data_IF_514000990169
#
_entry.id   IF_514000990169
#
_cell.length_a   1.000
_cell.length_b   1.000
_cell.length_c   1.000
_cell.angle_alpha   90.00
_cell.angle_beta   90.00
_cell.angle_gamma   90.00
#
_symmetry.space_group_name_H-M   'P 1'
#
loop_
_entity.id
_entity.type
_entity.pdbx_description
1 polymer ?
#
# COMPACT_ATOMS: atom_id res chain seq x y z
N UNK A 1 10.49 -5.33 12.44
CA UNK A 1 9.63 -5.97 11.66
C UNK A 1 8.67 -5.51 10.75
N UNK A 2 8.96 -5.86 9.75
CA UNK A 2 7.97 -5.78 8.50
C UNK A 2 6.73 -5.91 8.68
N UNK A 3 5.55 -5.10 7.98
CA UNK A 3 4.10 -5.19 8.08
C UNK A 3 3.94 -5.78 6.97
N UNK A 4 3.23 -7.13 6.40
CA UNK A 4 2.55 -7.44 5.62
C UNK A 4 1.32 -6.32 5.16
N UNK A 5 1.49 -6.52 3.55
CA UNK A 5 0.02 -5.54 3.00
C UNK A 5 -1.56 -5.56 3.56
N UNK A 6 -1.82 -6.82 3.96
CA UNK A 6 -2.93 -6.96 4.85
C UNK A 6 -3.04 -6.49 6.18
N UNK A 7 -1.93 -5.95 6.91
CA UNK A 7 -1.54 -5.66 8.24
C UNK A 7 -2.55 -4.13 8.47
N UNK A 8 -3.20 -4.17 9.78
CA UNK A 8 -3.76 -3.05 9.84
C UNK A 8 -3.10 -1.95 10.22
N UNK A 9 -4.07 -0.67 10.38
CA UNK A 9 -2.81 0.75 10.83
C UNK A 9 -2.18 0.77 11.78
N UNK A 10 -0.44 0.96 11.44
CA UNK A 10 0.68 1.32 12.91
C UNK A 10 0.82 2.57 12.98
N UNK A 11 0.03 3.43 12.58
CA UNK A 11 -0.23 5.15 12.33
C UNK A 11 -1.11 5.00 13.63
N UNK A 12 -0.76 5.96 14.58
CA UNK A 12 -1.73 6.35 16.02
C UNK A 12 -2.53 7.11 15.13
N UNK A 13 -3.69 6.81 15.39
CA UNK A 13 -5.54 8.63 14.79
C UNK A 13 -4.50 9.77 15.48
N UNK A 14 -4.40 10.89 14.33
CA UNK A 14 -3.77 12.33 15.22
C UNK A 14 -2.36 12.26 15.33
N UNK A 15 -1.76 11.61 15.02
CA UNK A 15 -0.18 11.04 15.50
C UNK A 15 0.27 12.17 14.24
N UNK A 16 1.27 13.04 14.60
CA UNK A 16 1.82 14.23 13.98
C UNK A 16 3.05 13.48 13.17
N UNK A 17 3.03 13.68 11.60
CA UNK A 17 3.63 13.21 10.50
C UNK A 17 4.84 14.41 9.83
N UNK A 18 5.52 14.18 9.09
CA UNK A 18 6.62 15.10 8.44
C UNK A 18 5.05 15.82 7.09
N UNK A 19 4.16 14.69 6.74
CA UNK A 19 3.34 15.40 6.05
C UNK A 19 2.28 16.72 6.64
N UNK A 20 1.77 15.69 7.83
CA UNK A 20 0.67 16.74 8.40
C UNK A 20 1.53 18.17 9.00
N UNK A 21 2.49 18.00 9.31
CA UNK A 21 3.25 18.83 9.61
C UNK A 21 3.68 20.00 8.44
N UNK A 22 3.74 19.80 7.15
CA UNK A 22 4.36 20.26 5.75
C UNK A 22 2.85 20.71 5.11
N UNK A 23 1.90 19.95 5.14
CA UNK A 23 0.51 20.46 4.66
C UNK A 23 0.17 21.82 5.99
N UNK A 24 0.09 21.24 7.47
CA UNK A 24 -0.06 22.81 8.11
C UNK A 24 0.84 24.06 7.67
N UNK A 25 1.81 23.99 7.04
CA UNK A 25 2.61 24.96 6.35
C UNK A 25 2.06 25.29 5.20
N UNK A 26 1.05 25.10 4.53
CA UNK A 26 0.95 25.22 3.20
C UNK A 26 1.63 24.25 1.82
N UNK A 27 2.06 23.22 2.38
CA UNK A 27 2.61 22.27 1.58
C UNK A 27 1.62 21.42 0.40
N UNK A 28 1.43 21.43 -0.62
CA UNK A 28 1.13 20.10 -1.00
C UNK A 28 1.90 18.93 -0.81
N UNK A 29 0.97 18.10 -0.65
CA UNK A 29 1.91 16.71 -0.24
C UNK A 29 0.88 15.58 -0.74
N UNK A 30 2.07 14.58 -1.37
CA UNK A 30 1.95 13.66 -2.12
C UNK A 30 3.14 12.32 -1.83
N UNK A 31 2.58 10.99 -1.96
CA UNK A 31 2.98 10.03 -1.74
C UNK A 31 3.04 9.17 -2.87
N UNK A 32 4.23 8.47 -3.47
CA UNK A 32 4.32 7.99 -4.47
C UNK A 32 4.75 6.76 -4.06
N UNK A 33 4.31 5.11 -4.78
CA UNK A 33 5.25 4.20 -3.74
C UNK A 33 4.46 3.00 -2.96
N UNK A 34 5.56 2.21 -1.77
CA UNK A 34 4.91 1.13 -1.13
C UNK A 34 4.41 2.37 0.11
N UNK A 35 3.75 1.93 0.60
CA UNK A 35 2.81 2.59 2.25
C UNK A 35 3.48 1.62 3.36
N UNK A 36 3.41 0.22 3.35
CA UNK A 36 4.12 -0.55 4.46
C UNK A 36 3.59 -0.16 5.91
N UNK A 37 2.82 0.83 6.39
CA UNK A 37 2.49 1.26 7.56
C UNK A 37 0.76 0.58 7.92
N UNK A 38 0.47 -0.65 7.23
CA UNK A 38 -0.81 -1.03 7.39
C UNK A 38 -1.58 -0.23 6.77
N UNK A 39 -3.16 -0.31 6.52
CA UNK A 39 -4.14 0.01 5.74
C UNK A 39 -5.14 0.16 6.55
N UNK A 40 -6.52 0.81 6.47
CA UNK A 40 -7.53 0.46 7.53
C UNK A 40 -8.65 -0.07 6.14
N UNK A 41 -8.50 -1.60 6.31
CA UNK A 41 -8.87 -2.39 5.12
C UNK A 41 -10.46 -2.92 5.78
N UNK A 42 -11.37 -2.32 5.22
CA UNK A 42 -13.09 -2.47 5.55
C UNK A 42 -13.17 -3.77 5.50
N UNK A 43 -14.19 -5.11 5.87
CA UNK A 43 -14.02 -6.22 5.87
C UNK A 43 -15.47 -6.31 5.05
N UNK A 44 -15.86 -7.65 4.15
CA UNK A 44 -17.06 -8.47 4.18
C UNK A 44 -18.13 -8.55 5.21
N UNK A 45 -19.49 -8.05 5.18
CA UNK A 45 -20.25 -8.37 6.01
C UNK A 45 -20.30 -10.00 7.18
N UNK A 46 -20.00 -9.80 8.17
CA UNK A 46 -19.54 -10.80 9.13
C UNK A 46 -18.23 -11.34 9.16
N UNK A 47 -17.39 -10.66 8.89
CA UNK A 47 -16.34 -11.01 8.77
C UNK A 47 -15.20 -10.16 9.41
N UNK A 48 -14.60 -11.27 10.72
CA UNK A 48 -13.61 -10.95 11.75
C UNK A 48 -12.05 -10.66 10.99
N UNK A 49 -10.91 -9.84 10.72
CA UNK A 49 -9.66 -9.66 10.38
C UNK A 49 -9.26 -10.57 11.83
N UNK A 50 -8.06 -11.42 11.55
CA UNK A 50 -7.44 -12.00 13.14
C UNK A 50 -6.61 -10.77 13.48
N UNK A 51 -6.95 -10.74 14.84
CA UNK A 51 -6.09 -9.53 15.49
C UNK A 51 -4.63 -9.67 15.50
N UNK A 52 -4.16 -10.58 14.80
CA UNK A 52 -2.20 -10.45 14.67
C UNK A 52 -1.97 -11.20 13.33
N UNK A 53 -1.52 -10.65 12.63
CA UNK A 53 -0.57 -10.88 11.35
C UNK A 53 0.65 -11.93 11.37
N UNK A 54 1.25 -12.07 12.77
CA UNK A 54 1.95 -12.06 13.50
C UNK A 54 2.50 -14.01 13.55
N UNK A 55 0.93 -14.67 13.93
CA UNK A 55 1.07 -15.96 13.99
C UNK A 55 1.48 -16.39 12.76
N UNK A 56 2.53 -17.22 13.37
CA UNK A 56 2.67 -18.10 12.00
C UNK A 56 1.28 -19.22 11.50
N UNK A 57 0.67 -19.31 12.52
CA UNK A 57 -0.50 -20.50 12.12
C UNK A 57 -1.92 -19.60 11.65
N UNK A 58 -1.40 -18.56 11.36
CA UNK A 58 -2.57 -17.72 10.58
C UNK A 58 -2.51 -18.08 8.88
N UNK A 59 -4.24 -18.88 8.55
CA UNK A 59 -4.24 -18.92 7.45
C UNK A 59 -4.13 -17.82 6.78
N UNK A 60 -3.21 -17.54 6.01
CA UNK A 60 -3.28 -16.34 5.11
C UNK A 60 -4.33 -15.73 4.08
N UNK A 61 -4.69 -17.04 3.88
CA UNK A 61 -5.83 -17.20 2.55
C UNK A 61 -6.83 -16.63 3.22
N UNK A 62 -7.36 -16.89 4.47
CA UNK A 62 -8.45 -16.38 5.41
C UNK A 62 -8.46 -14.59 5.31
N UNK A 63 -6.86 -14.36 5.88
CA UNK A 63 -6.85 -12.85 6.03
C UNK A 63 -7.21 -11.94 4.39
N UNK A 64 -7.25 -12.13 3.55
CA UNK A 64 -7.64 -11.70 2.17
C UNK A 64 -8.74 -12.25 1.71
N UNK A 65 -9.43 -13.36 2.31
CA UNK A 65 -10.69 -13.61 1.98
C UNK A 65 -11.88 -12.59 2.32
N UNK A 66 -11.59 -12.00 3.54
CA UNK A 66 -12.24 -11.46 4.41
C UNK A 66 -12.06 -9.70 4.11
N UNK A 67 -11.25 -9.15 3.03
CA UNK A 67 -11.18 -7.99 3.46
C UNK A 67 -12.43 -7.18 1.70
N UNK A 68 -13.01 -6.52 1.87
CA UNK A 68 -13.42 -6.13 0.74
C UNK A 68 -12.95 -4.85 0.32
N UNK A 69 -11.88 -5.13 -1.11
CA UNK A 69 -11.30 -4.47 -2.31
C UNK A 69 -12.24 -3.34 -3.03
N UNK A 70 -13.19 -3.67 -3.12
CA UNK A 70 -14.47 -2.58 -3.58
C UNK A 70 -14.91 -1.45 -2.69
N UNK A 71 -14.61 -1.69 -1.24
CA UNK A 71 -14.77 -0.63 0.16
C UNK A 71 -13.50 0.32 0.08
N UNK A 72 -14.00 1.40 0.55
CA UNK A 72 -12.77 2.76 0.53
C UNK A 72 -11.80 2.21 1.53
N UNK A 73 -10.67 2.46 1.53
CA UNK A 73 -9.45 2.34 2.87
C UNK A 73 -10.00 3.36 3.54
N UNK A 74 -10.10 3.03 4.77
CA UNK A 74 -10.58 3.92 5.83
C UNK A 74 -9.45 4.63 6.77
N UNK A 75 -8.04 3.94 6.54
CA UNK A 75 -6.62 4.68 7.12
C UNK A 75 -5.81 4.61 6.37
N UNK A 76 -5.43 5.41 6.20
CA UNK A 76 -3.73 5.13 5.22
C UNK A 76 -2.89 6.75 5.20
N UNK A 77 -2.43 7.01 4.26
CA UNK A 77 -1.81 7.80 3.78
C UNK A 77 -2.17 9.10 3.86
N UNK A 78 -3.84 9.41 3.34
CA UNK A 78 -4.56 10.31 3.22
C UNK A 78 -4.62 10.96 4.55
N UNK A 79 -5.21 10.04 5.71
CA UNK A 79 -5.23 10.47 6.82
C UNK A 79 -4.65 10.79 7.73
N UNK A 80 -3.00 10.19 7.37
CA UNK A 80 -1.69 10.82 7.60
C UNK A 80 -0.78 12.24 6.75
N UNK A 81 -1.94 12.77 6.49
CA UNK A 81 -0.85 13.93 5.53
C UNK A 81 -0.83 14.26 4.55
N UNK A 82 -0.92 13.33 3.37
CA UNK A 82 -0.97 13.13 2.77
C UNK A 82 -2.23 13.46 1.28
N UNK A 83 -2.42 14.85 0.84
CA UNK A 83 -3.38 15.39 -0.55
C UNK A 83 -3.41 14.10 -1.63
N UNK A 84 -2.39 13.46 -1.71
CA UNK A 84 -2.30 12.21 -2.85
C UNK A 84 -1.48 11.12 -2.59
N UNK A 85 -2.47 9.58 -2.91
CA UNK A 85 -1.37 8.71 -3.13
C UNK A 85 -1.60 7.79 -3.76
N UNK A 86 -0.39 7.42 -4.32
CA UNK A 86 -0.41 6.36 -5.85
C UNK A 86 0.38 5.09 -5.38
N UNK A 87 0.00 4.11 -5.48
CA UNK A 87 0.87 2.68 -4.73
C UNK A 87 0.73 2.01 -4.40
N UNK A 88 1.30 0.90 -3.75
CA UNK A 88 0.59 -0.05 -3.36
C UNK A 88 0.78 -0.45 -1.83
N UNK A 89 0.06 -1.46 -1.09
CA UNK A 89 -0.32 -1.84 0.39
C UNK A 89 1.19 -1.79 1.03
N UNK A 90 2.13 -3.18 0.19
CA UNK A 90 3.68 -3.23 0.63
C UNK A 90 4.21 -3.23 -0.39
N UNK A 91 5.60 -4.04 0.18
CA UNK A 91 6.31 -4.22 -1.26
C UNK A 91 5.82 -5.09 -1.57
N UNK A 92 6.70 -4.70 -3.25
CA UNK A 92 6.44 -5.91 -4.36
C UNK A 92 6.54 -7.65 -4.46
N UNK A 93 7.22 -7.73 -2.93
CA UNK A 93 6.95 -9.32 -3.04
C UNK A 93 6.04 -9.56 -1.76
N UNK A 94 5.22 -8.52 -1.18
CA UNK A 94 4.18 -8.83 -0.44
C UNK A 94 2.82 -8.58 -1.01
N UNK A 95 1.71 -9.50 -0.93
CA UNK A 95 0.61 -9.08 -1.13
C UNK A 95 -0.22 -8.55 0.14
N UNK A 96 -1.39 -7.57 -0.64
CA UNK A 96 -2.00 -8.20 -1.84
C UNK A 96 -1.20 -7.07 -2.85
N UNK A 97 -1.63 -7.61 -3.93
CA UNK A 97 -0.80 -6.94 -5.18
C UNK A 97 -2.06 -6.13 -6.01
N UNK A 98 -1.81 -5.03 -5.22
CA UNK A 98 -3.08 -4.13 -5.60
C UNK A 98 -2.60 -2.88 -6.13
N UNK A 99 -2.94 -2.29 -7.07
CA UNK A 99 -2.17 -0.49 -7.42
C UNK A 99 -3.45 0.24 -6.24
N UNK A 100 -3.49 1.48 -5.41
CA UNK A 100 -4.24 1.77 -4.53
C UNK A 100 -3.62 4.07 -5.25
N UNK A 101 -5.19 4.32 -5.85
CA UNK A 101 -5.34 5.49 -5.73
C UNK A 101 -5.77 6.13 -4.52
N UNK A 102 -5.68 7.26 -3.89
CA UNK A 102 -6.03 7.59 -2.39
C UNK A 102 -6.26 6.61 -1.44
N UNK A 103 -7.78 6.59 -1.56
CA UNK A 103 -8.35 5.19 -0.20
C UNK A 103 -9.14 4.27 -1.25
N UNK A 104 -8.36 4.15 -2.60
CA UNK A 104 -9.24 3.13 -3.65
C UNK A 104 -8.35 2.60 -4.24
N UNK A 105 -8.73 1.15 -4.24
CA UNK A 105 -8.07 0.01 -4.85
C UNK A 105 -8.52 0.35 -6.52
N UNK A 106 -7.53 0.31 -7.32
CA UNK A 106 -8.21 1.13 -8.77
C UNK A 106 -8.45 -0.68 -9.58
N UNK A 107 -7.73 -1.48 -9.25
CA UNK A 107 -8.46 -3.02 -9.56
C UNK A 107 -8.59 -3.81 -8.71
N UNK A 108 -9.69 -4.12 -8.38
CA UNK A 108 -9.78 -5.51 -7.51
C UNK A 108 -9.27 -6.50 -7.60
N UNK A 109 -8.83 -7.74 -6.47
CA UNK A 109 -7.67 -8.85 -7.37
C UNK A 109 -8.84 -9.97 -7.62
N UNK A 110 -8.54 -10.33 -8.80
CA UNK A 110 -9.13 -11.81 -9.46
C UNK A 110 -8.70 -13.01 -9.30
N UNK A 111 -7.54 -13.11 -9.36
CA UNK A 111 -6.83 -14.68 -8.77
C UNK A 111 -5.75 -14.45 -7.45
N UNK A 112 -4.64 -15.51 -7.49
CA UNK A 112 -4.04 -15.56 -6.56
C UNK A 112 -2.64 -15.81 -7.74
N UNK A 113 -1.81 -15.63 -6.94
CA UNK A 113 -0.46 -15.39 -7.30
C UNK A 113 0.62 -15.47 -6.59
N UNK A 114 1.83 -15.98 -6.46
CA UNK A 114 3.22 -16.37 -5.80
C UNK A 114 3.30 -17.49 -5.62
N UNK A 115 4.32 -17.63 -4.65
CA UNK A 115 4.67 -19.00 -3.67
C UNK A 115 4.04 -19.53 -2.29
N UNK A 116 3.78 -20.19 -2.11
CA UNK A 116 2.97 -20.50 -0.63
C UNK A 116 3.83 -20.93 -0.10
N UNK A 117 4.30 -20.75 1.05
CA UNK A 117 5.31 -21.11 2.39
C UNK A 117 6.75 -20.52 1.93
N UNK A 118 6.51 -19.39 0.86
CA UNK A 118 7.42 -19.05 0.87
C UNK A 118 8.40 -18.44 2.27
N UNK A 119 9.48 -18.83 2.45
CA UNK A 119 10.58 -18.50 3.41
C UNK A 119 11.85 -17.74 3.00
N UNK A 120 12.05 -16.77 3.39
CA UNK A 120 13.60 -16.41 2.10
C UNK A 120 14.68 -16.57 3.66
N UNK A 121 15.77 -17.14 2.53
CA UNK A 121 16.85 -17.39 3.34
C UNK A 121 17.96 -17.15 1.98
N UNK A 122 18.54 -15.63 2.56
CA UNK A 122 19.66 -15.06 2.07
C UNK A 122 19.65 -14.39 0.48
N UNK A 123 21.07 -13.53 0.53
CA UNK A 123 20.64 -12.89 -0.97
C UNK A 123 20.72 -13.40 -2.07
N UNK A 124 20.57 -15.20 -2.23
CA UNK A 124 21.04 -16.10 -3.43
C UNK A 124 19.94 -16.51 -3.95
N UNK A 125 18.97 -16.17 -3.48
CA UNK A 125 17.86 -16.57 -3.55
C UNK A 125 16.68 -15.61 -4.90
N UNK A 126 15.90 -16.70 -5.74
CA UNK A 126 15.65 -15.93 -6.79
C UNK A 126 14.40 -14.97 -5.99
N UNK A 127 14.14 -13.89 -6.99
CA UNK A 127 12.79 -12.57 -6.56
C UNK A 127 12.14 -13.63 -6.42
N UNK A 128 11.04 -14.12 -5.47
CA UNK A 128 10.06 -14.66 -5.35
C UNK A 128 8.97 -13.59 -4.43
N UNK A 129 8.10 -13.75 -5.17
CA UNK A 129 6.51 -13.51 -4.40
C UNK A 129 5.71 -13.78 -3.42
N UNK A 130 5.23 -13.08 -2.16
CA UNK A 130 4.89 -14.30 -1.29
C UNK A 130 3.36 -14.95 -2.17
N UNK A 131 2.89 -15.60 -1.58
CA UNK A 131 1.54 -16.31 -2.12
C UNK A 131 0.29 -15.12 -1.60
N UNK A 132 -0.52 -14.53 -2.24
CA UNK A 132 -1.44 -13.70 -2.13
C UNK A 132 -2.60 -13.10 -3.50
N UNK A 133 -3.66 -12.28 -2.87
CA UNK A 133 -4.21 -11.60 -4.15
C UNK A 133 -3.60 -10.58 -4.98
N UNK A 134 -3.86 -11.26 -6.43
CA UNK A 134 -3.53 -9.79 -7.26
C UNK A 134 -4.61 -9.22 -8.27
N UNK A 135 -4.37 -7.87 -8.44
CA UNK A 135 -5.05 -7.94 -9.52
C UNK A 135 -4.39 -8.43 -10.94
N UNK A 136 -5.86 -7.81 -11.69
CA UNK A 136 -5.38 -8.71 -13.45
C UNK A 136 -4.48 -8.04 -13.89
N UNK A 137 -3.29 -8.55 -14.78
CA UNK A 137 -1.97 -8.48 -15.25
C UNK A 137 -0.95 -7.58 -14.03
N UNK A 138 -1.03 -7.77 -13.35
CA UNK A 138 -0.22 -7.49 -12.43
C UNK A 138 1.15 -7.97 -13.03
N UNK A 139 2.08 -7.03 -13.20
CA UNK A 139 3.67 -7.27 -13.19
C UNK A 139 4.51 -6.55 -12.62
N UNK A 140 5.25 -7.31 -11.58
CA UNK A 140 6.41 -6.44 -10.50
C UNK A 140 7.34 -5.81 -11.51
N UNK A 141 7.42 -6.16 -12.18
CA UNK A 141 8.58 -5.39 -13.51
C UNK A 141 8.14 -3.87 -14.00
N UNK A 142 6.72 -4.28 -13.86
CA UNK A 142 6.45 -2.88 -14.65
C UNK A 142 5.77 -1.78 -13.71
N UNK A 143 5.75 -2.12 -12.10
CA UNK A 143 5.81 -1.28 -11.19
C UNK A 143 6.59 -0.18 -11.09
N UNK A 144 7.90 -0.04 -11.26
CA UNK A 144 8.23 1.00 -10.71
C UNK A 144 8.52 2.26 -11.78
N UNK A 145 8.36 1.59 -12.67
CA UNK A 145 8.39 2.26 -14.45
C UNK A 145 6.84 3.17 -14.29
N UNK A 146 6.08 2.81 -13.59
CA UNK A 146 4.58 3.67 -13.89
C UNK A 146 4.94 4.40 -12.42
N UNK A 147 5.08 3.99 -11.37
CA UNK A 147 5.68 4.63 -10.39
C UNK A 147 6.34 6.00 -10.80
N UNK A 148 7.62 6.14 -11.15
CA UNK A 148 8.75 7.01 -11.88
C UNK A 148 7.49 8.10 -12.67
N UNK A 149 6.78 7.17 -13.76
CA UNK A 149 5.76 8.44 -14.50
C UNK A 149 5.13 9.22 -14.08
N UNK A 150 4.16 8.54 -12.92
CA UNK A 150 3.85 9.44 -11.72
C UNK A 150 4.03 10.58 -10.89
N UNK A 151 5.32 10.12 -10.13
CA UNK A 151 6.12 11.14 -9.95
C UNK A 151 6.46 12.00 -10.80
N UNK A 152 6.77 11.80 -11.93
CA UNK A 152 6.84 12.73 -12.94
C UNK A 152 6.09 13.61 -13.06
N UNK A 153 5.07 13.32 -13.65
CA UNK A 153 3.66 13.99 -13.84
C UNK A 153 2.94 14.56 -12.90
N UNK A 154 3.84 14.35 -11.50
CA UNK A 154 3.34 15.16 -10.25
C UNK A 154 4.22 16.15 -9.79
N UNK A 155 5.25 16.22 -10.27
CA UNK A 155 6.28 17.14 -10.81
C UNK A 155 6.18 18.36 -11.49
N UNK A 156 5.79 17.44 -12.70
CA UNK A 156 5.30 18.34 -13.46
C UNK A 156 4.03 19.61 -13.22
N UNK A 157 3.18 18.61 -12.62
CA UNK A 157 1.73 19.40 -11.89
C UNK A 157 1.99 20.49 -11.25
N UNK A 158 3.06 19.98 -10.03
CA UNK A 158 3.62 21.50 -9.04
C UNK A 158 4.23 22.29 -9.19
N UNK A 159 5.04 21.93 -9.83
CA UNK A 159 6.14 22.81 -10.69
C UNK A 159 5.68 24.56 -11.32
N UNK A 160 4.20 23.91 -11.81
CA UNK A 160 3.51 25.27 -12.24
C UNK A 160 2.44 25.75 -11.53
N UNK A 161 2.43 25.81 -10.22
CA UNK A 161 1.79 26.59 -8.89
C UNK A 161 2.85 26.98 -7.82
N UNK A 162 2.52 27.84 -7.06
CA UNK A 162 3.12 28.86 -6.15
C UNK A 162 3.49 28.08 -4.59
N UNK A 163 2.60 26.85 -4.65
CA UNK A 163 2.52 26.35 -3.55
C UNK A 163 3.45 25.29 -3.41
N UNK A 164 4.50 25.60 -2.20
CA UNK A 164 5.50 24.46 -2.49
C UNK A 164 4.83 23.70 -2.11
N UNK A 165 5.31 22.14 -2.27
CA UNK A 165 4.93 20.28 -2.43
C UNK A 165 5.98 20.16 -1.82
N UNK A 166 5.63 18.81 -1.00
CA UNK A 166 6.58 17.70 -0.09
C UNK A 166 5.74 16.30 -1.45
N UNK A 167 7.37 15.96 -1.86
CA UNK A 167 6.73 14.29 -2.25
C UNK A 167 7.35 13.22 -2.16
N UNK A 168 7.07 12.43 -1.11
CA UNK A 168 7.55 10.99 -0.68
C UNK A 168 7.69 10.06 -1.85
N UNK A 169 8.85 9.71 -2.14
CA UNK A 169 8.64 8.30 -2.96
C UNK A 169 9.61 7.11 -2.58
N UNK A 170 8.82 6.29 -1.81
CA UNK A 170 9.54 5.32 -1.00
C UNK A 170 9.34 3.95 -2.31
N UNK A 171 10.34 3.29 -2.80
CA UNK A 171 10.36 2.22 -4.02
C UNK A 171 10.77 1.04 -3.19
#
# INVERSE_FOLDING_TARGET
SVLPGQSFPLLEPGRETLATLLKSRGYRTACVGKWHLGLGWQTKDGYELPATYQDPNVDQDRCFAGIDFTAPITDGPNQHGFDYFYGMPASLDQPPFVRIENDRVLTPPDHMTGVKGLVRHGPDQPFDVEYGPAEPGFDPAAMVPEMDAKVLSLVEQYAGVEEPFFLYYPT
#
